data_IF_112570088517
#
_entry.id   IF_112570088517
#
_cell.length_a   1.000
_cell.length_b   1.000
_cell.length_c   1.000
_cell.angle_alpha   90.00
_cell.angle_beta   90.00
_cell.angle_gamma   90.00
#
_symmetry.space_group_name_H-M   'P 1'
#
loop_
_entity.id
_entity.type
_entity.pdbx_description
1 polymer ?
#
# COMPACT_ATOMS: atom_id res chain seq x y z
N UNK A 1 13.79 -0.45 -2.95
CA UNK A 1 13.06 -0.54 -1.30
C UNK A 1 13.59 0.59 -0.37
N UNK A 2 14.73 1.14 -0.70
CA UNK A 2 15.44 2.53 0.44
C UNK A 2 16.29 4.08 -0.20
N UNK A 3 15.91 3.94 -1.85
CA UNK A 3 15.84 4.61 -2.99
C UNK A 3 17.96 4.49 -3.31
N UNK A 4 17.90 3.72 -3.04
CA UNK A 4 19.51 3.33 -3.60
C UNK A 4 20.03 4.12 -4.96
N UNK A 5 21.07 4.76 -4.69
CA UNK A 5 21.55 4.97 -5.56
C UNK A 5 22.71 4.70 -6.27
N UNK A 6 23.21 4.63 -7.35
CA UNK A 6 25.03 4.36 -7.33
C UNK A 6 25.53 5.75 -8.86
N UNK A 7 24.84 6.47 -8.31
CA UNK A 7 25.38 8.10 -9.17
C UNK A 7 25.31 7.88 -10.76
N UNK A 8 24.44 7.09 -11.79
CA UNK A 8 25.01 6.82 -13.17
C UNK A 8 26.21 5.54 -13.32
N UNK A 9 26.57 5.26 -12.31
CA UNK A 9 27.59 4.04 -12.50
C UNK A 9 27.31 3.18 -12.97
N UNK A 10 27.03 1.99 -14.05
CA UNK A 10 26.69 1.53 -14.78
C UNK A 10 27.13 -0.29 -14.79
N UNK A 11 28.55 -0.04 -14.17
CA UNK A 11 29.03 -1.04 -13.84
C UNK A 11 30.24 -1.04 -12.09
N UNK A 12 29.25 -0.77 -11.23
CA UNK A 12 29.96 -0.96 -10.02
C UNK A 12 30.66 -1.48 -8.91
N UNK A 13 30.68 -2.99 -10.28
CA UNK A 13 31.55 -4.04 -9.68
C UNK A 13 33.17 -3.94 -9.32
N UNK A 14 33.66 -3.11 -9.32
CA UNK A 14 34.88 -2.54 -9.51
C UNK A 14 35.08 -0.85 -8.65
N UNK A 15 34.29 -0.39 -8.53
CA UNK A 15 34.19 0.95 -7.69
C UNK A 15 34.39 1.11 -6.56
N UNK A 16 34.50 2.21 -5.91
CA UNK A 16 34.56 2.09 -4.53
C UNK A 16 33.40 1.50 -3.77
N UNK A 17 34.06 1.42 -2.24
CA UNK A 17 33.19 0.90 -1.40
C UNK A 17 31.93 1.80 -0.92
N UNK A 18 32.23 2.92 -0.89
CA UNK A 18 31.04 3.79 -0.84
C UNK A 18 30.36 3.96 -1.63
N UNK A 19 30.25 3.33 -2.51
CA UNK A 19 29.51 3.54 -3.76
C UNK A 19 28.64 2.54 -4.01
N UNK A 20 29.17 1.18 -3.21
CA UNK A 20 28.44 -0.08 -3.02
C UNK A 20 28.01 -0.32 -1.86
N UNK A 21 28.26 0.20 -0.71
CA UNK A 21 27.55 0.05 0.49
C UNK A 21 26.13 0.34 0.54
N UNK A 22 25.61 -0.23 1.84
CA UNK A 22 24.20 -0.35 1.92
C UNK A 22 24.20 0.96 2.87
N UNK A 23 23.63 2.25 2.16
CA UNK A 23 23.13 3.50 3.13
C UNK A 23 22.04 3.25 4.16
N UNK A 24 21.99 2.45 5.08
CA UNK A 24 21.13 2.28 6.33
C UNK A 24 20.31 3.58 6.57
N UNK A 25 21.15 4.95 6.09
CA UNK A 25 20.30 5.66 7.17
C UNK A 25 19.10 6.24 5.71
N UNK A 26 19.25 5.81 4.69
CA UNK A 26 18.39 6.05 3.44
C UNK A 26 16.75 5.17 4.11
N UNK A 27 16.92 4.43 5.02
CA UNK A 27 15.74 3.68 5.70
C UNK A 27 14.55 4.59 6.47
N UNK A 28 15.82 5.61 6.86
CA UNK A 28 15.23 6.61 7.87
C UNK A 28 14.60 7.94 6.83
N UNK A 29 15.33 8.28 5.74
CA UNK A 29 15.49 9.46 5.20
C UNK A 29 14.30 9.09 3.85
N UNK A 30 13.90 7.89 3.56
CA UNK A 30 13.04 7.55 2.58
C UNK A 30 11.72 6.64 3.03
N UNK A 31 11.39 6.68 4.30
CA UNK A 31 10.99 5.52 5.33
C UNK A 31 9.28 5.37 4.39
N UNK A 32 8.87 6.34 4.05
CA UNK A 32 7.61 6.03 2.88
C UNK A 32 7.44 5.27 1.97
N UNK A 33 9.03 5.25 0.99
CA UNK A 33 9.20 3.94 -0.03
C UNK A 33 9.73 2.61 0.70
N UNK A 34 9.95 2.45 1.86
CA UNK A 34 10.44 1.50 2.57
C UNK A 34 9.00 0.62 3.21
N UNK A 35 8.10 1.61 3.39
CA UNK A 35 6.83 1.54 4.44
C UNK A 35 5.95 0.85 2.65
N UNK A 36 6.11 1.89 1.46
CA UNK A 36 5.24 0.84 0.41
C UNK A 36 5.81 -0.34 0.07
N UNK A 37 7.15 -0.44 -0.29
CA UNK A 37 8.10 -1.80 -0.62
C UNK A 37 7.65 -2.65 0.92
N UNK A 38 7.24 -2.70 2.12
CA UNK A 38 6.77 -3.68 2.77
C UNK A 38 5.54 -4.28 2.79
N UNK A 39 4.79 -3.14 2.07
CA UNK A 39 3.47 -3.08 2.23
C UNK A 39 3.53 -4.35 0.81
N UNK A 40 3.33 -3.98 0.26
CA UNK A 40 3.67 -4.95 -1.49
C UNK A 40 4.42 -6.69 -1.12
N UNK A 41 5.60 -6.62 -0.50
CA UNK A 41 5.79 -8.05 0.26
C UNK A 41 4.49 -8.81 0.81
N UNK A 42 3.96 -7.45 1.51
CA UNK A 42 2.84 -8.47 2.53
C UNK A 42 1.71 -8.99 1.52
N UNK A 43 1.27 -8.03 0.74
CA UNK A 43 0.11 -8.12 -0.02
C UNK A 43 0.46 -9.14 -1.02
N UNK A 44 1.83 -9.55 -1.42
CA UNK A 44 2.77 -10.55 -2.36
C UNK A 44 2.36 -11.90 -1.18
N UNK A 45 2.65 -11.77 -0.22
CA UNK A 45 2.66 -13.25 0.76
C UNK A 45 1.63 -13.99 1.47
N UNK A 46 0.56 -12.72 0.78
CA UNK A 46 -0.69 -13.22 1.48
C UNK A 46 -1.47 -13.54 0.30
N UNK A 47 -1.29 -13.94 -1.04
CA UNK A 47 -1.84 -14.04 -2.11
C UNK A 47 -1.29 -15.00 -2.71
N UNK A 48 -1.84 -16.48 -3.06
CA UNK A 48 -0.73 -17.58 -3.66
C UNK A 48 -0.93 -17.45 -4.66
N UNK A 49 -1.20 -16.85 -5.70
CA UNK A 49 -1.19 -16.52 -7.40
C UNK A 49 -0.02 -15.76 -7.22
N UNK A 50 0.47 -14.63 -6.46
CA UNK A 50 1.49 -14.38 -6.60
C UNK A 50 3.07 -14.90 -6.14
N UNK A 51 2.99 -15.85 -5.12
CA UNK A 51 3.79 -16.72 -4.91
C UNK A 51 3.93 -17.94 -5.35
N UNK A 52 3.22 -18.33 -6.31
CA UNK A 52 3.65 -20.08 -7.34
C UNK A 52 4.71 -19.70 -8.13
N UNK A 53 5.48 -20.79 -7.85
CA UNK A 53 6.48 -20.61 -8.33
C UNK A 53 6.19 -21.88 -9.83
N UNK A 54 5.33 -22.02 -9.84
CA UNK A 54 5.21 -22.80 -11.04
C UNK A 54 3.93 -22.02 -12.06
N UNK A 55 3.53 -22.42 -13.58
CA UNK A 55 2.29 -22.01 -14.14
C UNK A 55 0.86 -22.49 -13.46
N UNK A 56 0.58 -22.99 -12.42
CA UNK A 56 -0.62 -23.52 -11.51
C UNK A 56 -1.56 -22.40 -12.06
N UNK A 57 -1.16 -20.99 -11.76
CA UNK A 57 -2.09 -19.98 -12.20
C UNK A 57 -2.01 -18.78 -13.15
N UNK A 58 -2.27 -19.84 -14.57
CA UNK A 58 -1.72 -18.79 -15.56
C UNK A 58 -2.97 -18.75 -16.34
N UNK A 59 -3.90 -20.00 -16.17
CA UNK A 59 -5.42 -19.85 -16.51
C UNK A 59 -6.32 -18.75 -15.89
N UNK A 60 -5.54 -18.70 -14.68
CA UNK A 60 -6.45 -17.86 -13.46
C UNK A 60 -6.40 -16.09 -13.81
N UNK A 61 -5.62 -15.46 -14.68
CA UNK A 61 -5.58 -14.34 -15.49
C UNK A 61 -6.49 -13.88 -16.10
N UNK A 62 -7.44 -12.74 -15.71
CA UNK A 62 -7.81 -12.42 -16.78
C UNK A 62 -8.18 -10.97 -17.35
N UNK A 63 -7.26 -10.54 -18.63
CA UNK A 63 -7.06 -8.92 -19.09
C UNK A 63 -7.98 -8.13 -19.43
N UNK A 64 -7.74 -7.27 -18.80
CA UNK A 64 -9.31 -6.19 -19.33
C UNK A 64 -8.36 -5.30 -20.53
N UNK A 65 -7.86 -4.96 -20.01
CA UNK A 65 -6.66 -4.22 -20.77
C UNK A 65 -5.08 -4.57 -20.97
N UNK A 66 -4.54 -4.92 -22.09
CA UNK A 66 -3.11 -4.63 -22.53
C UNK A 66 -2.30 -3.44 -22.84
N UNK A 67 -1.25 -3.36 -22.87
CA UNK A 67 -0.80 -2.80 -23.78
C UNK A 67 -0.83 -2.54 -24.83
N UNK A 68 -1.20 -1.01 -25.61
CA UNK A 68 -1.28 -1.10 -26.75
C UNK A 68 -0.52 0.17 -27.23
N UNK A 69 0.39 0.83 -28.37
CA UNK A 69 0.34 1.80 -28.97
C UNK A 69 -0.52 3.18 -28.47
N UNK A 70 -1.86 2.64 -28.04
CA UNK A 70 -3.21 3.55 -28.03
C UNK A 70 -3.70 3.77 -26.61
N UNK A 71 -2.74 3.32 -25.74
CA UNK A 71 -3.61 3.19 -24.53
C UNK A 71 -1.99 2.66 -23.35
N UNK A 72 -2.16 3.86 -22.39
CA UNK A 72 -1.33 3.76 -21.17
C UNK A 72 -1.92 3.03 -20.07
N UNK A 73 -2.82 1.86 -19.82
CA UNK A 73 -2.98 1.50 -18.89
C UNK A 73 -2.99 -0.19 -19.42
N UNK A 74 -2.70 -1.00 -18.19
CA UNK A 74 -2.61 -2.45 -18.11
C UNK A 74 -3.84 -2.80 -16.96
N UNK A 75 -4.69 -3.60 -16.99
CA UNK A 75 -5.65 -4.10 -15.72
C UNK A 75 -5.67 -5.27 -16.17
N UNK A 76 -5.55 -6.06 -15.48
CA UNK A 76 -6.35 -7.25 -14.96
C UNK A 76 -6.95 -8.21 -13.98
N UNK A 77 -7.09 -9.43 -13.70
CA UNK A 77 -8.21 -9.54 -12.30
C UNK A 77 -7.09 -11.10 -12.41
N UNK A 78 -7.05 -11.82 -11.09
CA UNK A 78 -6.42 -12.92 -10.43
C UNK A 78 -7.22 -13.62 -9.67
N UNK A 79 -7.85 -14.91 -10.28
CA UNK A 79 -8.66 -15.75 -9.58
C UNK A 79 -7.99 -16.35 -8.28
N UNK A 80 -8.45 -16.73 -7.09
CA UNK A 80 -7.60 -17.28 -6.44
C UNK A 80 -8.77 -18.87 -5.70
N UNK A 81 -8.36 -20.03 -5.24
CA UNK A 81 -9.36 -20.92 -4.76
C UNK A 81 -8.81 -21.07 -3.45
N UNK A 82 -8.15 -20.44 -2.93
CA UNK A 82 -7.05 -21.34 -1.70
C UNK A 82 -7.97 -20.69 -0.37
N UNK A 83 -8.75 -21.79 -0.03
CA UNK A 83 -9.26 -20.99 1.56
C UNK A 83 -8.78 -20.47 2.16
N UNK A 84 -8.97 -19.52 3.08
CA UNK A 84 -8.82 -18.33 3.84
C UNK A 84 -7.70 -17.32 3.29
N UNK A 85 -7.86 -17.47 1.94
CA UNK A 85 -7.27 -16.26 1.02
C UNK A 85 -8.45 -15.19 0.27
N UNK A 86 -8.34 -14.40 0.06
CA UNK A 86 -8.83 -13.65 -0.93
C UNK A 86 -9.21 -14.32 -2.11
N UNK A 87 -10.49 -14.51 -2.80
CA UNK A 87 -10.90 -15.51 -3.80
C UNK A 87 -10.59 -14.23 -5.17
N UNK A 88 -10.36 -12.91 -5.14
CA UNK A 88 -9.78 -12.64 -6.50
C UNK A 88 -9.46 -10.97 -6.78
N UNK A 89 -8.11 -10.97 -7.30
CA UNK A 89 -7.20 -9.84 -7.38
C UNK A 89 -7.75 -9.04 -8.26
N UNK A 90 -8.20 -8.11 -8.34
CA UNK A 90 -7.37 -6.80 -9.68
C UNK A 90 -6.43 -6.21 -9.23
N UNK A 91 -5.23 -5.80 -10.42
CA UNK A 91 -4.07 -4.83 -10.05
C UNK A 91 -4.52 -4.00 -11.46
N UNK A 92 -4.27 -2.98 -11.78
CA UNK A 92 -4.73 -1.24 -12.59
C UNK A 92 -3.95 -1.08 -12.64
N UNK A 93 -3.02 -0.81 -13.83
CA UNK A 93 -1.82 0.68 -14.20
C UNK A 93 -2.59 1.42 -14.68
N UNK A 94 -1.87 2.69 -14.46
CA UNK A 94 -2.09 4.07 -15.41
C UNK A 94 -0.68 4.72 -15.36
N UNK A 95 -0.17 4.42 -16.40
CA UNK A 95 0.97 5.32 -16.68
C UNK A 95 0.54 6.82 -17.56
N UNK A 96 -0.39 7.20 -17.75
CA UNK A 96 -0.89 8.34 -18.17
C UNK A 96 -0.63 9.59 -17.61
N UNK A 97 -0.39 10.68 -17.80
CA UNK A 97 -0.10 12.17 -16.99
C UNK A 97 -1.55 12.75 -16.29
N UNK A 98 -2.44 11.93 -16.64
CA UNK A 98 -3.65 12.45 -15.84
C UNK A 98 -4.37 11.12 -15.24
N UNK A 99 -5.38 10.94 -14.33
CA UNK A 99 -6.05 10.31 -13.58
C UNK A 99 -7.11 9.95 -14.78
N UNK A 100 -7.56 8.66 -15.14
CA UNK A 100 -7.82 7.59 -15.74
C UNK A 100 -8.94 6.70 -14.79
N UNK A 101 -10.52 6.74 -15.56
CA UNK A 101 -11.37 5.23 -15.58
C UNK A 101 -10.84 4.11 -16.02
N UNK A 102 -10.47 2.90 -15.16
CA UNK A 102 -10.91 1.55 -16.12
C UNK A 102 -11.70 0.80 -15.19
N UNK A 103 -12.32 0.44 -16.00
CA UNK A 103 -13.37 -0.60 -16.00
C UNK A 103 -13.08 -1.78 -15.76
N UNK A 104 -12.91 -2.86 -15.51
CA UNK A 104 -12.70 -4.05 -15.95
C UNK A 104 -13.98 -4.61 -16.16
N UNK A 105 -13.28 -6.16 -17.23
CA UNK A 105 -13.95 -6.36 -18.22
C UNK A 105 -14.94 -7.76 -17.33
N UNK A 106 -14.47 -8.54 -16.15
CA UNK A 106 -14.28 -9.33 -14.84
C UNK A 106 -15.54 -8.48 -14.09
N UNK A 107 -16.47 -9.17 -14.21
CA UNK A 107 -18.07 -7.79 -13.61
C UNK A 107 -18.67 -8.95 -12.36
N UNK A 108 -17.48 -10.28 -12.25
CA UNK A 108 -18.33 -11.53 -11.39
C UNK A 108 -17.85 -10.58 -9.92
N UNK A 109 -17.22 -9.73 -9.77
CA UNK A 109 -17.09 -8.89 -8.03
C UNK A 109 -17.82 -8.02 -8.63
N UNK A 110 -18.02 -7.38 -7.61
CA UNK A 110 -19.23 -6.09 -7.50
C UNK A 110 -18.52 -5.20 -6.47
N UNK A 111 -17.85 -5.99 -5.46
CA UNK A 111 -17.51 -4.87 -4.20
C UNK A 111 -15.95 -5.51 -4.21
N UNK A 112 -15.00 -4.53 -3.96
CA UNK A 112 -13.64 -4.21 -4.11
C UNK A 112 -13.39 -3.83 -2.64
N UNK A 113 -12.14 -4.17 -2.18
CA UNK A 113 -11.44 -3.39 -0.73
C UNK A 113 -10.11 -2.95 -1.64
N UNK A 114 -9.81 -1.80 -1.95
CA UNK A 114 -8.12 -1.15 -2.37
C UNK A 114 -7.63 -1.23 -1.16
N UNK A 115 -6.05 -2.69 -1.22
CA UNK A 115 -5.42 -2.19 -0.21
C UNK A 115 -3.62 -1.72 -0.87
N UNK A 116 -3.88 -1.02 -2.35
CA UNK A 116 -2.62 -0.43 -2.62
C UNK A 116 -3.21 0.91 -3.23
N UNK A 117 -2.38 1.30 -4.03
CA UNK A 117 -2.85 2.69 -4.35
C UNK A 117 -1.15 3.43 -4.75
N UNK A 118 -1.15 4.82 -5.07
CA UNK A 118 -0.06 5.68 -5.31
C UNK A 118 1.15 5.68 -4.52
N UNK A 119 0.29 5.72 -3.71
CA UNK A 119 1.12 5.87 -2.45
C UNK A 119 1.22 5.55 -1.07
N UNK A 120 0.25 4.65 -0.68
CA UNK A 120 0.23 3.52 0.32
C UNK A 120 -0.04 2.16 -0.15
N UNK A 121 0.61 0.79 0.45
CA UNK A 121 0.13 -0.71 0.18
C UNK A 121 0.52 -1.27 1.50
N UNK A 122 -0.38 -2.50 1.26
CA UNK A 122 -0.61 -3.50 2.74
C UNK A 122 -1.62 -4.00 2.86
N UNK A 123 -1.89 -4.84 3.86
CA UNK A 123 -3.43 -5.76 3.78
C UNK A 123 -4.15 -4.68 4.75
N UNK A 124 -4.57 -3.14 4.62
CA UNK A 124 -5.23 -2.55 5.70
C UNK A 124 -6.25 -2.18 4.28
N UNK A 125 -7.56 -2.16 4.58
CA UNK A 125 -8.09 -1.10 3.19
C UNK A 125 -8.49 0.25 3.43
N UNK A 126 -7.79 0.80 2.33
CA UNK A 126 -7.50 2.07 1.52
C UNK A 126 -9.05 2.73 1.27
N UNK A 127 -9.56 2.46 0.63
CA UNK A 127 -10.98 2.59 0.58
C UNK A 127 -12.12 1.37 -0.24
N UNK A 128 -12.97 1.33 -0.46
CA UNK A 128 -13.90 0.41 -0.82
C UNK A 128 -14.44 0.90 -1.94
N UNK A 129 -14.70 0.24 -3.03
CA UNK A 129 -15.30 0.20 -4.49
C UNK A 129 -16.57 -0.71 -4.92
N UNK A 130 -16.87 0.39 -5.35
CA UNK A 130 -18.98 -0.50 -5.71
C UNK A 130 -18.86 -0.45 -7.16
N UNK A 131 -18.81 -1.39 -7.89
CA UNK A 131 -18.92 -1.98 -9.49
C UNK A 131 -17.36 -2.32 -10.33
N UNK A 132 -17.48 -2.02 -11.23
CA UNK A 132 -16.02 -2.55 -11.25
C UNK A 132 -15.26 -1.60 -12.21
N UNK A 133 -15.52 0.25 -12.11
CA UNK A 133 -14.43 0.79 -12.89
C UNK A 133 -13.88 1.65 -11.50
N UNK A 134 -12.17 2.05 -11.80
CA UNK A 134 -11.44 2.51 -10.50
C UNK A 134 -10.98 3.90 -11.37
N UNK A 135 -11.22 5.05 -10.75
CA UNK A 135 -10.23 6.01 -10.80
C UNK A 135 -8.88 6.00 -10.63
N UNK A 136 -8.43 5.62 -11.36
CA UNK A 136 -7.19 5.44 -11.48
C UNK A 136 -5.66 6.81 -11.03
N UNK A 137 -5.18 7.36 -10.25
CA UNK A 137 -4.58 8.39 -9.93
C UNK A 137 -3.31 8.03 -11.37
N UNK A 138 -2.94 9.98 -11.65
CA UNK A 138 -2.11 10.01 -12.81
C UNK A 138 -0.48 9.09 -12.37
N UNK A 139 0.23 7.96 -13.62
CA UNK A 139 1.44 7.30 -13.10
C UNK A 139 1.51 6.10 -12.04
N UNK A 140 0.47 6.20 -11.61
CA UNK A 140 0.19 5.30 -10.69
C UNK A 140 -0.55 3.67 -10.69
N UNK A 141 -0.72 2.90 -9.36
CA UNK A 141 -1.47 1.33 -9.76
C UNK A 141 -2.17 1.53 -8.73
N UNK A 142 -3.15 0.35 -8.86
CA UNK A 142 -4.38 0.42 -8.11
C UNK A 142 -4.29 -1.59 -7.26
N UNK A 143 -4.35 -1.80 -6.36
CA UNK A 143 -4.06 -3.22 -6.15
C UNK A 143 -5.38 -3.41 -5.34
N UNK A 144 -6.70 -3.67 -5.80
CA UNK A 144 -7.78 -4.30 -5.39
C UNK A 144 -8.35 -5.79 -4.49
N UNK A 145 -8.83 -6.13 -3.84
CA UNK A 145 -9.69 -7.55 -3.46
C UNK A 145 -10.67 -7.51 -3.74
N UNK A 146 -11.37 -9.07 -3.83
CA UNK A 146 -12.73 -9.06 -3.06
C UNK A 146 -13.11 -8.23 -2.01
N UNK A 147 -14.17 -8.36 -1.64
CA UNK A 147 -14.64 -7.55 -0.32
C UNK A 147 -15.03 -9.09 -0.11
N UNK A 148 -15.72 -9.57 -0.30
CA UNK A 148 -15.97 -11.07 0.30
C UNK A 148 -14.87 -11.76 0.64
N UNK A 149 -13.76 -11.78 0.29
CA UNK A 149 -12.74 -12.54 0.62
C UNK A 149 -11.85 -11.56 1.64
N UNK A 150 -11.86 -10.38 1.53
CA UNK A 150 -11.35 -9.69 2.36
C UNK A 150 -11.88 -9.45 4.11
N UNK A 151 -13.43 -9.54 3.90
CA UNK A 151 -13.76 -9.84 5.19
C UNK A 151 -14.04 -11.10 6.17
N UNK A 152 -13.85 -12.30 4.70
CA UNK A 152 -13.78 -13.15 5.38
C UNK A 152 -12.29 -14.20 5.90
N UNK A 153 -11.41 -13.47 4.98
CA UNK A 153 -9.87 -14.31 4.88
C UNK A 153 -9.55 -13.89 6.61
N UNK A 154 -8.52 -14.46 7.25
CA UNK A 154 -8.12 -13.90 8.52
C UNK A 154 -6.67 -13.38 8.13
N UNK A 155 -6.70 -12.81 7.14
CA UNK A 155 -5.75 -11.76 6.28
C UNK A 155 -6.17 -10.51 6.93
N UNK A 156 -6.19 -9.80 8.07
CA UNK A 156 -6.53 -8.50 8.44
C UNK A 156 -5.25 -8.28 8.92
N UNK A 157 -4.82 -6.83 8.56
CA UNK A 157 -3.77 -6.63 9.19
C UNK A 157 -4.52 -5.62 11.02
N UNK A 158 -4.05 -6.08 11.72
CA UNK A 158 -4.54 -5.34 13.11
C UNK A 158 -4.77 -4.31 13.06
N UNK A 159 -6.15 -3.60 13.58
CA UNK A 159 -6.08 -2.18 13.79
C UNK A 159 -4.88 -1.37 14.50
N UNK A 160 -3.91 -0.49 14.04
CA UNK A 160 -2.81 0.07 15.50
C UNK A 160 -3.82 0.85 15.58
N UNK A 161 -3.52 1.05 17.58
CA UNK A 161 -3.77 1.54 18.35
C UNK A 161 -2.84 2.80 18.81
N UNK A 162 -2.52 4.00 18.71
CA UNK A 162 -1.91 4.82 19.12
C UNK A 162 -2.37 5.48 20.31
N UNK A 163 -1.67 5.50 21.22
CA UNK A 163 -1.62 6.24 22.82
C UNK A 163 -0.97 7.52 22.48
N UNK A 164 -2.04 8.33 22.47
CA UNK A 164 -1.48 9.92 22.63
C UNK A 164 -1.23 10.30 23.75
N UNK A 165 -0.49 10.73 24.59
CA UNK A 165 -0.15 11.08 25.79
C UNK A 165 0.16 12.76 25.96
N UNK A 166 -0.65 13.50 26.89
CA UNK A 166 -0.23 14.83 26.72
C UNK A 166 0.44 15.22 28.06
N UNK A 167 1.83 15.21 27.70
CA UNK A 167 3.28 15.47 28.95
C UNK A 167 3.65 16.75 28.90
N UNK A 168 3.64 17.68 30.29
CA UNK A 168 4.84 18.87 30.10
C UNK A 168 6.42 18.28 29.58
N UNK A 169 6.55 19.05 28.89
CA UNK A 169 8.46 18.08 27.97
C UNK A 169 9.07 18.54 28.88
N UNK A 170 9.16 19.77 30.16
CA UNK A 170 10.23 19.83 31.16
C UNK A 170 10.17 18.84 32.05
N UNK A 171 8.57 18.55 32.39
CA UNK A 171 8.72 17.47 33.76
C UNK A 171 8.40 16.24 33.70
N UNK A 172 7.62 15.85 32.36
CA UNK A 172 7.27 14.58 31.71
C UNK A 172 5.85 14.16 32.48
N UNK A 173 5.39 15.44 33.63
CA UNK A 173 4.38 15.10 34.23
C UNK A 173 3.16 15.30 33.23
N UNK A 174 1.97 14.32 33.74
CA UNK A 174 0.79 14.24 32.82
C UNK A 174 0.14 15.54 33.09
N UNK A 175 -0.33 16.31 31.54
CA UNK A 175 -1.13 16.97 30.96
C UNK A 175 -2.34 17.06 31.09
N UNK A 176 -3.13 15.68 30.41
CA UNK A 176 -4.35 15.20 30.16
C UNK A 176 -4.23 13.80 30.34
N UNK A 177 -5.38 13.33 29.94
CA UNK A 177 -6.02 11.95 29.68
C UNK A 177 -5.56 11.78 28.41
N UNK A 178 -4.86 10.65 28.24
CA UNK A 178 -4.68 10.20 26.91
C UNK A 178 -5.41 9.74 26.37
N UNK A 179 -5.36 9.80 25.12
CA UNK A 179 -6.54 9.71 24.23
C UNK A 179 -5.43 8.59 23.29
N UNK A 180 -6.51 7.27 22.60
CA UNK A 180 -6.55 6.32 22.24
C UNK A 180 -6.87 6.41 20.65
N UNK A 181 -6.06 6.68 19.45
CA UNK A 181 -6.41 7.26 18.27
C UNK A 181 -6.54 5.77 17.70
N UNK A 182 -7.22 4.82 17.13
CA UNK A 182 -7.32 3.66 16.58
C UNK A 182 -7.48 4.22 14.79
N UNK A 183 -6.32 3.82 14.07
CA UNK A 183 -6.64 3.36 12.61
C UNK A 183 -5.57 2.40 12.40
N UNK A 184 -5.99 2.28 10.54
CA UNK A 184 -5.22 1.37 9.77
C UNK A 184 -3.46 1.31 10.22
N UNK A 185 -2.97 0.01 10.33
CA UNK A 185 -1.39 0.07 10.47
C UNK A 185 -1.19 0.51 9.12
N UNK A 186 -0.19 2.02 9.27
CA UNK A 186 0.15 2.39 8.11
C UNK A 186 -0.37 4.01 7.44
N UNK A 187 -1.77 4.28 8.05
CA UNK A 187 -2.38 5.04 7.58
C UNK A 187 -1.30 6.63 8.70
N UNK A 188 -1.52 7.69 8.23
CA UNK A 188 -1.35 8.68 8.99
C UNK A 188 -2.38 8.86 9.96
N UNK A 189 -2.34 9.42 10.72
CA UNK A 189 -3.04 9.97 11.69
C UNK A 189 -2.36 11.12 11.99
N UNK A 190 -3.42 11.93 12.63
CA UNK A 190 -3.82 13.13 12.95
C UNK A 190 -3.75 13.59 14.41
N UNK A 191 -2.65 14.07 15.52
CA UNK A 191 -3.10 14.44 16.91
C UNK A 191 -3.73 15.78 17.01
N UNK A 192 -4.77 15.76 17.83
CA UNK A 192 -5.21 16.93 17.79
C UNK A 192 -4.58 17.53 19.22
N UNK A 193 -4.10 19.10 19.35
CA UNK A 193 -3.67 19.79 20.43
C UNK A 193 -4.30 19.17 21.89
N UNK A 194 -3.80 19.33 23.32
CA UNK A 194 -4.38 19.34 23.89
C UNK A 194 -5.10 21.05 23.98
N UNK A 195 -6.43 20.54 24.77
CA UNK A 195 -7.50 21.49 24.89
C UNK A 195 -6.68 22.46 26.91
N UNK A 196 -5.97 21.94 27.25
CA UNK A 196 -5.54 22.55 28.38
C UNK A 196 -4.29 23.48 28.25
N UNK A 197 -3.66 23.24 26.70
CA UNK A 197 -2.53 24.37 26.38
C UNK A 197 -2.77 25.22 26.06
N UNK A 198 -2.16 26.10 26.85
CA UNK A 198 -2.76 27.53 26.52
C UNK A 198 -1.75 28.19 24.97
N UNK A 199 -2.63 29.10 24.52
CA UNK A 199 -1.46 29.64 22.85
C UNK A 199 -0.06 29.78 23.25
N UNK A 200 0.67 30.13 24.12
CA UNK A 200 2.10 30.20 24.41
C UNK A 200 2.96 28.92 24.87
N UNK A 201 2.33 27.72 24.20
CA UNK A 201 3.03 26.47 24.09
C UNK A 201 2.57 26.34 22.71
N UNK A 202 4.11 26.07 21.64
CA UNK A 202 4.27 25.10 20.67
C UNK A 202 4.23 23.77 20.96
N UNK A 203 3.48 23.10 20.21
CA UNK A 203 3.53 21.32 19.83
C UNK A 203 4.23 21.24 19.29
#
# INVERSE_FOLDING_TARGET
EMARSKYGDTNSYKSAADLNMIKWQNVVDYADVVSYYKGMMQIKSAFSPLTAMDNSYADKYTFTKKVSASTNQISFTIQNDVEGEWNKMAVIYNNATTAADVTLSDTSVTDWVVIANGETAGLDSLCEVTGSTFTVPARSAIVAVDKAGYESAGIKSSNGKVKVNYVYEATGEKLEDSVILQGSVCSGYVTVPSAVVPDTYIV
#
